data_IF_733070727499
#
_entry.id   IF_733070727499
#
_cell.length_a   1.000
_cell.length_b   1.000
_cell.length_c   1.000
_cell.angle_alpha   90.00
_cell.angle_beta   90.00
_cell.angle_gamma   90.00
#
_symmetry.space_group_name_H-M   'P 1'
#
loop_
_entity.id
_entity.type
_entity.pdbx_description
1 polymer ?
#
# COMPACT_ATOMS: atom_id res chain seq x y z
N UNK A 1 11.94 17.99 -11.56
CA UNK A 1 13.28 16.96 -10.74
C UNK A 1 12.08 16.09 -10.61
N UNK A 2 12.85 14.34 -10.91
CA UNK A 2 11.96 13.12 -10.98
C UNK A 2 12.24 13.16 -9.51
N UNK A 3 11.52 12.63 -8.67
CA UNK A 3 11.58 12.08 -7.33
C UNK A 3 12.63 10.73 -7.22
N UNK A 4 13.75 10.41 -7.16
CA UNK A 4 14.57 9.22 -6.86
C UNK A 4 13.97 8.76 -5.85
N UNK A 5 12.42 8.78 -4.89
CA UNK A 5 12.02 7.74 -4.21
C UNK A 5 11.05 7.19 -4.82
N UNK A 6 10.57 7.50 -5.92
CA UNK A 6 9.36 6.99 -6.86
C UNK A 6 10.04 5.25 -7.42
N UNK A 7 10.80 4.99 -7.12
CA UNK A 7 11.33 3.19 -7.55
C UNK A 7 10.72 2.23 -7.53
N UNK A 8 9.78 2.39 -8.23
CA UNK A 8 8.60 1.27 -8.17
C UNK A 8 9.17 -0.04 -9.45
N UNK A 9 10.12 -0.86 -8.60
CA UNK A 9 11.03 -1.80 -9.53
C UNK A 9 9.59 -2.55 -10.00
N UNK A 10 8.64 -3.25 -11.02
CA UNK A 10 7.82 -3.74 -11.57
C UNK A 10 8.16 -4.76 -12.47
N UNK A 11 8.23 -6.08 -12.27
CA UNK A 11 8.72 -6.98 -13.20
C UNK A 11 7.60 -7.66 -13.24
N UNK A 12 6.90 -7.21 -14.49
CA UNK A 12 5.52 -7.77 -15.02
C UNK A 12 5.11 -7.78 -16.30
N UNK A 13 4.24 -8.12 -17.29
CA UNK A 13 3.97 -8.28 -18.44
C UNK A 13 2.60 -7.94 -18.20
N UNK A 14 1.47 -6.73 -18.51
CA UNK A 14 0.51 -5.94 -18.03
C UNK A 14 -0.76 -6.35 -19.06
N UNK A 15 -1.39 -7.50 -18.24
CA UNK A 15 -2.62 -8.36 -18.61
C UNK A 15 -3.90 -8.21 -17.51
N UNK A 16 -4.52 -7.43 -17.69
CA UNK A 16 -6.12 -7.62 -17.70
C UNK A 16 -6.22 -7.73 -16.14
N UNK A 17 -6.48 -6.67 -15.30
CA UNK A 17 -7.21 -6.83 -13.74
C UNK A 17 -7.49 -7.74 -13.44
N UNK A 18 -6.53 -8.45 -12.39
CA UNK A 18 -7.42 -9.11 -11.27
C UNK A 18 -6.56 -8.61 -9.99
N UNK A 19 -6.60 -7.43 -9.69
CA UNK A 19 -6.11 -6.84 -8.51
C UNK A 19 -6.09 -7.10 -7.11
N UNK A 20 -6.57 -8.43 -7.04
CA UNK A 20 -6.62 -8.44 -5.60
C UNK A 20 -5.28 -8.81 -4.80
N UNK A 21 -4.92 -8.16 -3.91
CA UNK A 21 -3.52 -7.85 -2.91
C UNK A 21 -3.92 -9.57 -2.03
N UNK A 22 -3.27 -10.65 -2.29
CA UNK A 22 -3.30 -12.22 -1.61
C UNK A 22 -2.27 -11.64 -0.61
N UNK A 23 -1.63 -11.48 -0.73
CA UNK A 23 -0.28 -11.42 0.54
C UNK A 23 0.66 -10.25 0.70
N UNK A 24 0.86 -10.03 1.80
CA UNK A 24 2.22 -8.74 1.73
C UNK A 24 3.51 -9.37 2.12
N UNK A 25 4.59 -9.31 2.19
CA UNK A 25 5.96 -9.39 3.47
C UNK A 25 6.80 -8.12 3.10
N UNK A 26 8.01 -8.20 4.38
CA UNK A 26 8.50 -6.77 4.87
C UNK A 26 9.91 -7.82 4.21
N UNK A 27 10.65 -7.59 3.25
CA UNK A 27 11.74 -8.23 2.34
C UNK A 27 12.81 -7.15 2.65
N UNK A 28 14.15 -7.56 3.20
CA UNK A 28 15.26 -6.43 3.40
C UNK A 28 16.13 -6.73 1.99
N UNK A 29 16.49 -5.84 1.30
CA UNK A 29 16.96 -5.47 -0.10
C UNK A 29 18.15 -4.75 -0.01
N UNK A 30 19.48 -5.33 0.09
CA UNK A 30 20.92 -3.83 0.32
C UNK A 30 20.45 -3.45 1.57
N UNK A 31 20.16 -3.64 2.46
CA UNK A 31 20.09 -3.73 4.16
C UNK A 31 18.54 -2.46 4.30
N UNK A 32 17.69 -1.83 3.31
CA UNK A 32 16.49 -1.23 2.88
C UNK A 32 15.80 -2.04 2.96
N UNK A 33 14.64 -2.26 4.07
CA UNK A 33 13.22 -2.62 3.97
C UNK A 33 12.19 -2.30 2.67
N UNK A 34 11.95 -3.62 2.04
CA UNK A 34 11.04 -2.94 1.30
C UNK A 34 8.98 -3.89 1.36
N UNK A 35 8.42 -3.05 1.13
CA UNK A 35 7.09 -3.54 1.51
C UNK A 35 6.41 -4.64 -0.26
N UNK A 36 6.75 -6.07 0.20
CA UNK A 36 6.33 -6.51 -1.21
C UNK A 36 4.90 -7.18 -1.19
N UNK A 37 4.28 -7.22 -1.93
CA UNK A 37 2.93 -6.62 -2.65
C UNK A 37 2.23 -7.84 -3.12
N UNK A 38 2.06 -9.24 -3.27
CA UNK A 38 1.88 -10.34 -3.66
C UNK A 38 0.08 -10.09 -4.60
N UNK A 39 0.30 -10.21 -5.59
CA UNK A 39 -0.68 -10.59 -5.94
C UNK A 39 -1.68 -11.87 -6.18
N UNK A 40 -2.58 -11.54 -6.41
CA UNK A 40 -3.23 -13.10 -6.51
C UNK A 40 -2.77 -13.83 -7.95
N UNK A 41 -2.38 -13.08 -9.35
CA UNK A 41 -1.67 -13.84 -10.53
C UNK A 41 -0.59 -14.30 -10.21
N UNK A 42 -0.20 -13.84 -8.95
CA UNK A 42 1.27 -14.81 -8.81
C UNK A 42 2.43 -13.16 -8.64
N UNK A 43 1.96 -12.48 -9.72
CA UNK A 43 3.17 -11.17 -9.15
C UNK A 43 3.21 -10.61 -8.00
N UNK A 44 4.29 -10.06 -8.38
CA UNK A 44 4.40 -8.84 -7.27
C UNK A 44 5.23 -7.34 -7.19
N UNK A 45 4.87 -6.62 -6.79
CA UNK A 45 5.71 -5.31 -6.86
C UNK A 45 6.31 -4.79 -5.36
N UNK A 46 7.55 -4.38 -5.27
CA UNK A 46 7.97 -3.93 -3.93
C UNK A 46 8.01 -2.18 -3.93
N UNK A 47 8.19 -2.25 -2.89
CA UNK A 47 7.23 -0.57 -2.54
C UNK A 47 8.55 -0.19 -1.11
N UNK A 48 9.72 0.68 -0.97
CA UNK A 48 10.49 1.30 -0.29
C UNK A 48 9.62 2.18 0.84
N UNK A 49 8.61 2.41 0.73
CA UNK A 49 7.69 3.12 1.67
C UNK A 49 6.32 2.47 1.91
N UNK A 50 5.86 2.65 3.13
CA UNK A 50 4.43 2.25 2.67
C UNK A 50 3.32 3.79 2.30
N UNK A 51 4.13 4.56 2.31
CA UNK A 51 3.43 5.87 1.72
C UNK A 51 3.12 5.69 0.30
N UNK A 52 4.57 5.85 -0.74
CA UNK A 52 4.45 4.93 -1.98
C UNK A 52 3.91 3.59 -2.05
N UNK A 53 3.33 2.96 -1.30
CA UNK A 53 2.06 1.98 -1.17
C UNK A 53 0.99 2.90 -1.08
N UNK A 54 0.59 3.10 -0.62
CA UNK A 54 -0.72 3.93 -0.72
C UNK A 54 -1.01 4.80 -1.86
N UNK A 55 -0.12 5.15 -1.97
CA UNK A 55 -0.17 6.09 -3.22
C UNK A 55 -0.51 5.59 -4.53
N UNK A 56 -0.22 4.56 -4.80
CA UNK A 56 -0.02 3.58 -6.16
C UNK A 56 -1.57 2.42 -6.11
N UNK A 57 -1.76 2.25 -4.81
CA UNK A 57 -3.32 1.47 -4.49
C UNK A 57 -4.69 2.51 -4.74
N UNK A 58 -5.80 1.92 -4.93
CA UNK A 58 -7.10 2.27 -4.61
C UNK A 58 -7.59 1.80 -3.25
N UNK A 59 -8.36 2.83 -2.56
CA UNK A 59 -8.65 2.35 -2.09
C UNK A 59 -9.79 1.05 -1.73
N UNK A 60 -10.54 0.26 -2.61
CA UNK A 60 -11.00 -0.85 -2.80
C UNK A 60 -9.49 -1.84 -3.21
N UNK A 61 -8.29 -1.63 -3.81
CA UNK A 61 -7.36 -2.13 -3.94
C UNK A 61 -6.63 -2.84 -2.03
N UNK A 62 -6.62 -1.91 -1.14
CA UNK A 62 -6.25 -1.60 0.16
C UNK A 62 -7.19 -2.20 1.29
N UNK A 63 -8.72 -2.97 0.56
CA UNK A 63 -9.62 -3.31 1.41
C UNK A 63 -8.87 -5.08 1.85
N UNK A 64 -8.56 -5.80 0.57
CA UNK A 64 -7.75 -7.05 0.78
C UNK A 64 -6.64 -6.79 1.61
N UNK A 65 -5.90 -5.98 1.47
CA UNK A 65 -4.63 -6.15 2.35
C UNK A 65 -4.94 -5.31 4.09
N UNK A 66 -5.78 -4.86 4.10
CA UNK A 66 -6.44 -4.39 5.45
C UNK A 66 -6.98 -5.71 6.14
N UNK A 67 -7.37 -6.75 5.77
CA UNK A 67 -8.25 -7.90 6.15
C UNK A 67 -7.23 -8.81 6.25
N UNK A 68 -6.23 -8.18 5.27
CA UNK A 68 -4.99 -9.59 6.04
C UNK A 68 -4.38 -9.51 6.89
N UNK A 69 -4.31 -7.73 6.83
CA UNK A 69 -2.94 -7.50 8.08
C UNK A 69 -4.01 -7.21 9.86
N UNK A 70 -4.96 -7.22 9.45
CA UNK A 70 -6.08 -7.83 10.98
C UNK A 70 -6.42 -9.58 11.05
N UNK A 71 -6.05 -10.01 10.42
CA UNK A 71 -6.14 -11.38 10.32
C UNK A 71 -5.21 -12.02 10.76
N UNK A 72 -3.57 -11.63 10.30
CA UNK A 72 -2.50 -11.84 11.05
C UNK A 72 -1.84 -11.33 12.07
N UNK A 73 -2.58 -9.81 12.83
CA UNK A 73 -2.34 -9.37 14.19
C UNK A 73 -3.48 -9.64 15.08
N UNK A 74 -4.55 -10.54 14.21
CA UNK A 74 -6.01 -10.61 15.39
C UNK A 74 -5.45 -12.17 16.22
N UNK A 75 -4.62 -12.81 15.97
CA UNK A 75 -3.60 -14.22 16.55
C UNK A 75 -2.69 -13.62 17.45
N UNK A 76 -1.95 -12.73 16.76
CA UNK A 76 -0.13 -12.69 16.89
C UNK A 76 0.05 -11.11 16.87
N UNK A 77 1.26 -10.38 17.73
CA UNK A 77 1.71 -9.36 17.58
C UNK A 77 2.47 -9.04 16.86
N UNK A 78 2.55 -7.51 16.01
CA UNK A 78 3.39 -7.03 15.74
C UNK A 78 4.98 -7.77 16.19
N UNK A 79 6.34 -7.95 15.25
CA UNK A 79 7.08 -8.50 15.22
C UNK A 79 8.53 -7.35 15.49
N UNK A 80 8.10 -6.29 14.32
CA UNK A 80 8.80 -5.24 13.73
C UNK A 80 8.21 -4.10 14.20
N UNK A 81 8.67 -2.80 13.91
CA UNK A 81 8.22 -1.79 13.70
C UNK A 81 7.22 -1.37 12.22
N UNK A 82 7.85 -1.84 11.20
CA UNK A 82 7.28 -1.90 9.85
C UNK A 82 5.77 -2.51 9.77
N UNK A 83 5.41 -3.51 10.66
CA UNK A 83 4.15 -4.31 10.99
C UNK A 83 3.41 -3.42 11.57
N UNK A 84 3.70 -2.91 13.03
CA UNK A 84 3.18 -2.26 13.99
C UNK A 84 2.49 -0.74 13.07
N UNK A 85 3.39 -0.28 12.23
CA UNK A 85 2.93 1.01 11.24
C UNK A 85 2.38 0.37 10.59
N UNK A 86 1.98 -0.75 10.17
CA UNK A 86 1.37 -0.71 8.92
C UNK A 86 -0.35 -1.07 9.59
N UNK A 87 -0.29 -1.98 10.59
CA UNK A 87 -1.62 -1.97 11.61
C UNK A 87 -2.40 -0.77 11.68
N UNK A 88 -1.60 -0.10 12.66
CA UNK A 88 -1.93 1.33 12.70
C UNK A 88 -2.48 2.36 11.98
N UNK A 89 -1.35 2.37 10.62
CA UNK A 89 -1.86 3.01 9.81
C UNK A 89 -3.36 3.03 8.78
N UNK A 90 -3.48 1.93 8.42
CA UNK A 90 -4.29 0.91 7.76
C UNK A 90 -5.87 0.66 8.90
N UNK A 91 -5.81 0.71 10.10
CA UNK A 91 -6.41 0.82 11.13
C UNK A 91 -6.89 2.20 11.19
N UNK A 92 -6.54 3.00 11.39
CA UNK A 92 -7.14 4.60 11.25
C UNK A 92 -7.87 4.78 9.96
N UNK A 93 -6.82 4.47 8.66
CA UNK A 93 -7.98 4.55 7.36
C UNK A 93 -9.25 4.02 7.40
N UNK A 94 -8.91 2.98 7.98
CA UNK A 94 -10.77 1.82 7.56
C UNK A 94 -11.05 2.27 8.88
N UNK A 95 -11.18 2.50 9.95
CA UNK A 95 -12.01 2.58 11.31
C UNK A 95 -12.49 3.78 10.83
N UNK A 96 -11.91 5.28 10.60
CA UNK A 96 -12.65 6.74 10.24
C UNK A 96 -12.90 6.46 8.79
N UNK A 97 -14.45 6.06 8.46
CA UNK A 97 -15.21 6.48 7.60
C UNK A 97 -15.05 7.97 7.28
N UNK A 98 -15.17 8.03 6.15
CA UNK A 98 -15.33 10.12 5.94
C UNK A 98 -14.34 10.68 5.01
N UNK A 99 -13.16 10.17 5.02
CA UNK A 99 -12.36 10.62 4.13
C UNK A 99 -11.58 12.07 4.92
N UNK A 100 -11.78 12.00 6.59
CA UNK A 100 -11.35 12.88 6.88
C UNK A 100 -9.60 12.20 7.75
N UNK A 101 -9.33 11.08 7.68
CA UNK A 101 -8.26 10.52 8.08
C UNK A 101 -6.89 11.32 7.01
N UNK A 102 -6.17 12.06 8.14
CA UNK A 102 -5.25 12.59 7.02
C UNK A 102 -4.24 11.92 6.28
N UNK A 103 -4.31 10.77 6.66
CA UNK A 103 -3.66 9.71 5.55
C UNK A 103 -4.33 10.17 3.98
N UNK A 104 -5.61 9.82 4.23
CA UNK A 104 -6.51 9.98 2.86
C UNK A 104 -6.39 11.18 1.91
N UNK A 105 -5.68 12.37 2.63
CA UNK A 105 -5.56 13.23 2.06
C UNK A 105 -4.53 13.52 1.50
N UNK A 106 -3.30 12.88 2.08
CA UNK A 106 -2.09 13.00 0.81
C UNK A 106 -2.04 12.10 0.00
N UNK A 107 -3.22 11.20 -0.37
CA UNK A 107 -3.50 10.48 -1.65
C UNK A 107 -3.97 11.07 -2.56
N UNK A 108 -5.16 12.08 -2.11
CA UNK A 108 -6.63 12.85 -2.44
C UNK A 108 -5.62 14.24 -3.50
N UNK A 109 -4.68 14.60 -2.76
CA UNK A 109 -3.66 15.87 -3.13
C UNK A 109 -2.94 15.59 -4.56
N UNK A 110 -2.92 14.24 -5.32
CA UNK A 110 -2.47 13.50 -5.99
C UNK A 110 -3.61 13.09 -7.09
N UNK A 111 -4.36 12.94 -7.03
CA UNK A 111 -5.48 12.00 -8.13
C UNK A 111 -6.84 13.06 -8.08
N UNK A 112 -6.47 14.79 -7.25
CA UNK A 112 -7.66 15.48 -7.40
C UNK A 112 -6.79 16.68 -8.37
N UNK A 113 -6.15 16.68 -9.53
CA UNK A 113 -5.91 17.24 -10.23
C UNK A 113 -6.06 17.52 -11.68
N UNK A 114 -6.97 16.38 -11.76
CA UNK A 114 -7.65 15.76 -13.06
C UNK A 114 -9.31 16.19 -13.15
N UNK A 115 -8.73 17.79 -14.02
CA UNK A 115 -10.06 18.30 -14.14
C UNK A 115 -10.33 19.68 -13.16
N UNK A 116 -9.71 21.11 -13.79
CA UNK A 116 -10.44 22.04 -13.49
C UNK A 116 -9.71 22.60 -15.45
N UNK A 117 -9.93 22.21 -16.82
CA UNK A 117 -9.59 22.85 -17.27
C UNK A 117 -10.52 23.95 -17.99
N UNK A 118 -10.53 25.06 -18.02
CA UNK A 118 -11.03 26.36 -18.77
C UNK A 118 -12.58 25.94 -19.77
#
# INVERSE_FOLDING_TARGET
>A
IPDEDDDVYTESTPLARKDSVMDYEIVNLNNKPYYKIIRADGTHQLYISFLTLLKNFKREDLEPLWSLVKERFYTSKPNNFSNDFLLTTLGTMFKKPGGQAQVWRNQRSIHGQAKIKS
#
